data_IF_049564502435
#
_entry.id   IF_049564502435
#
_cell.length_a   1.000
_cell.length_b   1.000
_cell.length_c   1.000
_cell.angle_alpha   90.00
_cell.angle_beta   90.00
_cell.angle_gamma   90.00
#
_symmetry.space_group_name_H-M   'P 1'
#
loop_
_entity.id
_entity.type
_entity.pdbx_description
1 polymer ?
#
# COMPACT_ATOMS: atom_id res chain seq x y z
N UNK A 1 -17.39 -11.86 11.46
CA UNK A 1 -15.98 -11.75 11.07
C UNK A 1 -14.82 -12.73 11.04
N UNK A 2 -14.18 -13.63 10.40
CA UNK A 2 -12.92 -14.26 11.19
C UNK A 2 -11.83 -14.42 10.66
N UNK A 3 -10.54 -14.13 10.44
CA UNK A 3 -9.22 -14.39 9.80
C UNK A 3 -8.80 -15.64 10.26
N UNK A 4 -7.92 -16.22 9.32
CA UNK A 4 -7.17 -17.49 9.04
C UNK A 4 -6.28 -17.14 8.62
N UNK A 5 -4.87 -17.45 8.66
CA UNK A 5 -3.56 -17.37 8.22
C UNK A 5 -3.68 -19.14 7.45
N UNK A 6 -3.57 -19.35 6.74
CA UNK A 6 -3.25 -20.14 5.57
C UNK A 6 -1.64 -20.89 5.11
N UNK A 7 -1.40 -19.96 4.37
CA UNK A 7 0.09 -20.10 4.43
C UNK A 7 1.08 -18.49 4.81
N UNK A 8 2.20 -19.07 5.03
CA UNK A 8 3.17 -17.60 5.27
C UNK A 8 4.93 -18.11 4.36
N UNK A 9 4.85 -17.65 3.70
CA UNK A 9 6.46 -17.41 2.86
C UNK A 9 7.07 -16.29 3.01
N UNK A 10 8.26 -16.70 3.31
CA UNK A 10 9.81 -15.33 2.95
C UNK A 10 9.60 -15.24 1.42
N UNK A 11 9.61 -13.72 0.94
CA UNK A 11 10.44 -12.83 -0.65
C UNK A 11 11.44 -12.83 0.09
N UNK A 12 11.99 -13.72 -1.23
CA UNK A 12 13.19 -13.71 -2.03
C UNK A 12 13.28 -13.47 -3.57
N UNK A 13 14.71 -12.83 -4.10
CA UNK A 13 14.65 -12.39 -5.53
C UNK A 13 15.33 -14.24 -5.95
N UNK A 14 15.04 -14.31 -6.74
CA UNK A 14 15.42 -15.71 -7.80
C UNK A 14 17.15 -15.59 -7.40
N UNK A 15 17.34 -14.34 -7.30
CA UNK A 15 19.13 -14.58 -6.53
C UNK A 15 19.37 -14.96 -5.28
N UNK A 16 18.09 -15.01 -4.54
CA UNK A 16 18.80 -15.80 -2.87
C UNK A 16 18.11 -14.24 -2.28
N UNK A 17 18.57 -13.11 -2.84
CA UNK A 17 18.59 -11.53 -1.93
C UNK A 17 17.16 -11.63 -1.80
N UNK A 18 17.00 -10.69 -0.36
CA UNK A 18 15.71 -10.37 0.01
C UNK A 18 14.82 -9.44 -0.46
N UNK A 19 13.53 -9.90 -0.85
CA UNK A 19 12.92 -8.63 -0.78
C UNK A 19 12.11 -8.34 0.40
N UNK A 20 12.55 -6.78 0.75
CA UNK A 20 12.50 -6.03 2.18
C UNK A 20 11.29 -4.52 1.74
N UNK A 21 10.76 -4.47 2.92
CA UNK A 21 9.76 -3.20 3.31
C UNK A 21 8.67 -3.52 2.66
N UNK A 22 8.54 -4.97 1.87
CA UNK A 22 7.11 -5.01 1.11
C UNK A 22 6.06 -4.33 1.82
N UNK A 23 5.57 -2.92 0.92
CA UNK A 23 4.82 -1.96 0.95
C UNK A 23 3.91 -1.90 0.11
N UNK A 24 3.29 -2.89 -0.39
CA UNK A 24 2.03 -2.69 -1.65
C UNK A 24 2.01 -3.93 -2.52
N UNK A 25 0.75 -4.79 -2.85
CA UNK A 25 1.03 -5.94 -3.70
C UNK A 25 -0.39 -5.80 -5.19
N UNK A 26 0.14 -5.66 -6.21
CA UNK A 26 -1.43 -5.94 -7.02
C UNK A 26 -0.90 -6.97 -7.82
N UNK A 27 -2.08 -7.12 -8.66
CA UNK A 27 -1.59 -8.30 -9.98
C UNK A 27 -1.27 -7.31 -10.84
N UNK A 28 -0.10 -8.50 -11.82
CA UNK A 28 0.36 -7.78 -13.17
C UNK A 28 0.87 -8.55 -13.94
N UNK A 29 -0.14 -9.11 -15.13
CA UNK A 29 -0.22 -10.67 -15.82
C UNK A 29 -0.45 -11.80 -15.07
N UNK A 30 0.11 -12.98 -14.82
CA UNK A 30 0.28 -14.08 -14.38
C UNK A 30 0.77 -13.84 -13.27
N UNK A 31 1.64 -12.95 -12.65
CA UNK A 31 2.01 -12.65 -11.16
C UNK A 31 1.34 -11.62 -10.26
N UNK A 32 2.29 -11.11 -9.55
CA UNK A 32 2.36 -9.65 -8.56
C UNK A 32 3.24 -8.93 -8.35
N UNK A 33 2.90 -7.86 -8.37
CA UNK A 33 4.16 -6.82 -8.68
C UNK A 33 3.50 -6.51 -6.92
N UNK A 34 5.10 -6.08 -6.43
CA UNK A 34 5.12 -6.23 -4.35
C UNK A 34 6.34 -5.08 -4.85
N UNK A 35 5.44 -3.64 -4.30
CA UNK A 35 6.16 -3.04 -4.13
C UNK A 35 7.27 -2.71 -2.68
N UNK A 36 8.27 -1.95 -2.85
CA UNK A 36 9.53 -1.68 -1.48
C UNK A 36 9.35 -0.54 -1.26
N UNK A 37 9.23 0.01 -0.09
CA UNK A 37 9.17 1.51 0.17
C UNK A 37 10.62 1.76 0.32
N UNK A 38 11.44 0.86 0.94
CA UNK A 38 13.43 0.80 0.41
C UNK A 38 14.12 0.90 -0.54
N UNK A 39 13.49 0.60 -1.54
CA UNK A 39 14.19 0.74 -2.68
C UNK A 39 13.82 1.72 -3.99
N UNK A 40 14.32 1.60 -4.66
CA UNK A 40 13.91 1.93 -6.22
C UNK A 40 13.30 0.94 -7.47
N UNK A 41 13.15 -0.35 -6.99
CA UNK A 41 12.47 -1.46 -7.64
C UNK A 41 11.85 -2.17 -7.05
N UNK A 42 11.05 -3.12 -7.78
CA UNK A 42 9.50 -4.17 -7.09
C UNK A 42 10.18 -5.25 -7.19
N UNK A 43 9.79 -6.04 -6.65
CA UNK A 43 9.39 -7.38 -6.85
C UNK A 43 8.46 -7.47 -7.68
N UNK A 44 8.45 -8.22 -8.68
CA UNK A 44 7.28 -9.67 -9.21
C UNK A 44 7.68 -10.85 -9.49
N UNK A 45 6.54 -10.96 -8.38
CA UNK A 45 6.20 -12.47 -8.16
C UNK A 45 5.41 -13.29 -9.12
N UNK A 46 5.96 -14.24 -9.33
CA UNK A 46 5.29 -15.33 -10.38
C UNK A 46 5.32 -16.79 -9.75
N UNK A 47 4.75 -17.50 -10.36
CA UNK A 47 4.81 -19.09 -10.27
C UNK A 47 6.01 -19.36 -9.60
N UNK A 48 7.07 -19.95 -9.13
CA UNK A 48 8.51 -20.46 -8.82
C UNK A 48 9.29 -19.37 -9.30
N UNK A 49 9.11 -18.40 -9.27
CA UNK A 49 9.27 -16.98 -9.94
C UNK A 49 10.05 -15.54 -9.66
N UNK A 50 11.12 -14.94 -8.78
CA UNK A 50 10.68 -13.35 -8.29
C UNK A 50 11.82 -12.89 -8.64
N UNK A 51 11.65 -11.84 -9.81
CA UNK A 51 12.42 -11.09 -10.29
C UNK A 51 12.48 -9.40 -9.90
N UNK A 52 13.54 -9.09 -9.85
CA UNK A 52 13.76 -7.32 -9.66
C UNK A 52 13.01 -6.69 -10.87
N UNK A 53 12.25 -5.83 -10.61
CA UNK A 53 11.71 -4.90 -11.51
C UNK A 53 12.53 -3.27 -11.05
N UNK A 54 12.99 -2.70 -12.41
CA UNK A 54 12.89 -1.14 -12.20
C UNK A 54 11.93 -0.35 -11.84
N UNK A 55 11.44 0.45 -10.89
CA UNK A 55 10.37 0.89 -11.00
C UNK A 55 10.85 2.50 -10.90
N UNK A 56 12.09 3.53 -10.77
CA UNK A 56 12.33 4.46 -10.47
C UNK A 56 13.96 4.51 -10.74
N UNK A 57 14.51 5.85 -11.23
CA UNK A 57 16.01 5.52 -11.41
C UNK A 57 16.30 5.80 -10.13
N UNK A 58 17.98 5.65 -9.73
CA UNK A 58 18.68 5.60 -8.65
C UNK A 58 18.41 6.95 -8.45
N UNK A 59 18.28 7.06 -6.86
CA UNK A 59 18.53 8.55 -6.07
C UNK A 59 20.01 9.00 -5.26
N UNK A 60 20.33 9.98 -6.14
CA UNK A 60 21.49 10.34 -5.75
C UNK A 60 22.61 8.98 -5.74
N UNK A 61 22.34 8.06 -7.01
CA UNK A 61 23.49 6.84 -6.91
C UNK A 61 23.01 5.71 -6.17
N UNK A 62 21.90 6.06 -5.28
CA UNK A 62 21.31 5.07 -4.06
C UNK A 62 20.16 3.82 -5.22
N UNK A 63 19.78 3.17 -5.27
CA UNK A 63 18.95 2.04 -5.47
C UNK A 63 18.02 1.43 -3.99
N UNK A 64 18.42 1.08 -3.04
CA UNK A 64 18.35 1.07 -1.72
C UNK A 64 18.38 2.27 -0.49
N UNK A 65 17.68 2.46 0.52
CA UNK A 65 17.54 2.91 1.53
C UNK A 65 17.57 2.45 3.01
N UNK A 66 18.03 3.09 3.79
CA UNK A 66 18.16 2.58 5.22
C UNK A 66 18.27 4.23 6.16
N UNK A 67 18.35 3.45 7.34
CA UNK A 67 18.59 4.39 8.15
C UNK A 67 20.13 4.23 8.42
N UNK A 68 20.51 3.11 8.71
CA UNK A 68 22.29 2.48 8.98
C UNK A 68 23.04 3.57 7.82
N UNK A 69 22.32 3.20 6.69
CA UNK A 69 23.64 3.62 5.37
C UNK A 69 23.39 5.62 5.31
N UNK A 70 22.58 6.28 6.29
CA UNK A 70 22.09 7.31 6.42
C UNK A 70 21.46 7.83 5.35
N UNK A 71 20.31 7.24 4.52
CA UNK A 71 20.01 7.51 3.16
C UNK A 71 18.26 7.21 3.53
N UNK A 72 17.20 7.01 4.48
CA UNK A 72 15.89 7.47 5.14
C UNK A 72 15.59 8.98 4.21
N UNK A 73 16.03 9.66 4.25
CA UNK A 73 15.35 10.99 3.81
C UNK A 73 15.39 10.76 2.34
N UNK A 74 16.23 9.97 1.69
CA UNK A 74 15.71 9.93 0.06
C UNK A 74 14.98 8.70 -0.71
N UNK A 75 14.09 7.96 0.31
CA UNK A 75 12.93 7.17 0.06
C UNK A 75 12.29 7.76 -1.16
N UNK A 76 11.57 7.18 -2.39
CA UNK A 76 10.92 7.33 -2.73
C UNK A 76 9.56 6.68 -1.91
N UNK A 77 9.74 5.81 -1.56
CA UNK A 77 8.51 5.84 -0.30
C UNK A 77 7.11 4.96 -1.09
N UNK A 78 7.80 4.40 -1.68
CA UNK A 78 6.44 3.76 -2.61
C UNK A 78 5.57 2.77 -1.64
N UNK A 79 4.23 3.02 -0.61
CA UNK A 79 4.04 2.69 0.44
C UNK A 79 2.13 1.89 -1.06
N UNK A 80 1.69 1.74 -1.63
CA UNK A 80 0.84 2.08 -2.15
C UNK A 80 1.13 0.91 -3.77
N UNK A 81 0.01 0.01 -4.05
CA UNK A 81 0.04 -0.54 -5.42
C UNK A 81 -1.50 -0.68 -5.52
N UNK A 82 -1.85 -0.48 -6.74
CA UNK A 82 -3.53 -0.94 -6.56
C UNK A 82 -3.50 -0.92 -8.43
N UNK A 83 -4.50 -1.93 -8.62
CA UNK A 83 -4.71 -2.36 -10.08
C UNK A 83 -5.03 -1.12 -11.02
N UNK A 84 -4.66 -1.10 -12.26
CA UNK A 84 -5.12 -0.10 -13.10
C UNK A 84 -5.43 -0.73 -15.03
N UNK A 85 -5.41 0.24 -15.49
CA UNK A 85 -5.73 -0.14 -16.83
C UNK A 85 -5.58 1.23 -17.85
N UNK A 86 -4.72 0.37 -18.85
CA UNK A 86 -3.93 1.53 -19.79
C UNK A 86 -4.27 1.24 -21.14
N UNK A 87 -5.05 1.82 -21.48
CA UNK A 87 -6.21 1.35 -22.91
C UNK A 87 -6.61 -0.44 -22.62
N UNK A 88 -7.25 -0.25 -21.33
CA UNK A 88 -7.94 -1.62 -21.26
C UNK A 88 -6.88 -3.05 -20.96
N UNK A 89 -5.40 -2.45 -21.12
CA UNK A 89 -5.08 -3.51 -20.51
C UNK A 89 -4.08 -3.38 -19.45
N UNK A 90 -4.50 -4.44 -18.71
CA UNK A 90 -3.67 -4.64 -17.17
C UNK A 90 -2.89 -4.11 -16.97
N UNK A 91 -2.31 -3.22 -16.04
CA UNK A 91 -1.20 -2.77 -15.19
C UNK A 91 -1.43 -1.87 -13.53
N UNK A 92 -0.28 -1.78 -12.99
CA UNK A 92 -0.12 -1.97 -11.69
C UNK A 92 0.35 -0.10 -11.58
N UNK A 93 -0.38 0.36 -10.62
CA UNK A 93 -0.10 1.90 -10.24
C UNK A 93 0.54 2.28 -8.78
N UNK A 94 2.09 2.43 -8.84
CA UNK A 94 2.65 2.56 -7.44
C UNK A 94 2.62 4.17 -7.10
N UNK A 95 2.36 4.24 -5.88
CA UNK A 95 2.19 5.80 -5.68
C UNK A 95 3.37 5.55 -4.10
N UNK A 96 3.88 6.83 -3.93
CA UNK A 96 4.95 6.97 -2.87
C UNK A 96 3.42 7.42 -1.99
N UNK A 97 3.78 7.57 -0.04
CA UNK A 97 3.47 8.36 0.60
C UNK A 97 3.39 9.91 0.86
N UNK A 98 3.72 11.08 0.12
CA UNK A 98 3.55 11.91 -0.69
C UNK A 98 4.21 13.34 0.50
N UNK A 99 4.13 12.48 1.69
CA UNK A 99 5.37 13.77 2.84
C UNK A 99 6.24 14.80 2.40
N UNK A 100 7.44 14.48 1.13
CA UNK A 100 7.93 15.38 0.78
C UNK A 100 8.44 14.96 -1.26
N UNK A 101 9.00 16.04 -2.02
CA UNK A 101 9.13 15.64 -3.28
C UNK A 101 9.04 14.07 -4.11
N UNK A 102 10.16 13.73 -3.17
CA UNK A 102 10.39 12.52 -3.41
C UNK A 102 9.68 11.27 -3.32
N UNK A 103 8.95 11.34 -2.30
CA UNK A 103 7.11 10.73 -2.10
C UNK A 103 6.10 10.77 -2.97
N UNK A 104 6.14 11.90 -3.80
CA UNK A 104 5.14 12.43 -4.69
C UNK A 104 5.35 11.70 -6.10
N UNK A 105 5.55 10.38 -6.08
CA UNK A 105 5.80 9.92 -7.40
C UNK A 105 4.55 8.99 -7.32
N UNK A 106 4.03 9.11 -9.19
CA UNK A 106 3.55 7.95 -8.96
C UNK A 106 3.90 7.31 -10.52
N UNK A 107 4.35 5.51 -10.27
CA UNK A 107 4.68 4.55 -11.39
C UNK A 107 3.90 3.84 -11.62
N UNK A 108 3.70 3.79 -12.93
CA UNK A 108 2.73 2.85 -13.99
C UNK A 108 3.82 1.72 -14.54
N UNK A 109 3.45 0.35 -14.25
CA UNK A 109 4.21 -0.93 -14.72
C UNK A 109 3.17 -1.83 -15.12
N UNK A 110 3.23 -1.77 -16.47
CA UNK A 110 2.79 -2.89 -17.73
C UNK A 110 3.28 -3.85 -18.20
N UNK A 111 3.03 -4.74 -18.91
CA UNK A 111 3.83 -5.79 -19.47
C UNK A 111 3.22 -5.02 -21.31
N UNK A 112 5.09 -5.14 -21.87
CA UNK A 112 4.94 -4.71 -23.02
C UNK A 112 5.97 -6.28 -23.55
N UNK A 113 5.00 -6.98 -24.28
CA UNK A 113 5.95 -8.48 -24.86
C UNK A 113 6.35 -9.50 -23.62
N UNK A 114 5.24 -9.04 -22.70
CA UNK A 114 5.77 -10.12 -21.76
C UNK A 114 6.64 -9.55 -20.43
N UNK A 115 6.97 -8.82 -20.46
CA UNK A 115 7.88 -7.85 -19.52
C UNK A 115 7.66 -6.57 -19.18
N UNK A 116 8.13 -6.48 -17.68
CA UNK A 116 7.50 -5.27 -16.88
C UNK A 116 8.36 -4.04 -17.46
N UNK A 117 7.56 -2.95 -18.01
CA UNK A 117 8.19 -1.41 -18.37
C UNK A 117 7.27 -0.34 -17.26
N UNK A 118 8.17 0.22 -16.85
CA UNK A 118 7.84 1.11 -15.75
C UNK A 118 7.92 1.99 -16.49
N UNK A 119 6.94 3.46 -16.11
CA UNK A 119 6.87 4.72 -16.01
C UNK A 119 6.47 5.77 -15.05
N UNK A 120 7.35 6.26 -14.36
CA UNK A 120 7.29 7.08 -13.50
C UNK A 120 6.92 8.11 -14.08
N UNK A 121 5.71 9.61 -12.83
CA UNK A 121 5.76 10.73 -13.41
C UNK A 121 6.13 11.18 -11.69
N UNK A 122 5.81 12.81 -11.71
CA UNK A 122 5.94 13.65 -10.72
C UNK A 122 4.18 13.93 -10.46
N UNK A 123 3.48 14.03 -9.61
CA UNK A 123 2.69 14.03 -8.71
C UNK A 123 2.44 15.55 -7.67
N UNK A 124 3.48 16.22 -7.67
CA UNK A 124 3.33 17.18 -6.31
C UNK A 124 2.30 17.60 -5.94
N UNK A 125 1.73 18.27 -7.28
CA UNK A 125 0.48 19.05 -6.94
C UNK A 125 -0.93 18.30 -7.19
N UNK A 126 -0.98 17.30 -7.28
CA UNK A 126 -1.69 16.05 -6.84
C UNK A 126 -1.82 15.78 -5.25
N UNK A 127 -0.79 15.35 -4.66
CA UNK A 127 -0.46 14.83 -3.28
C UNK A 127 -0.96 16.33 -2.48
N UNK A 128 -0.51 17.56 -3.06
CA UNK A 128 -0.60 18.85 -2.30
C UNK A 128 -2.34 19.07 -2.20
N UNK A 129 -2.99 18.97 -3.31
CA UNK A 129 -4.40 18.93 -3.15
C UNK A 129 -5.20 17.73 -2.58
N UNK A 130 -4.71 16.87 -2.71
CA UNK A 130 -5.14 15.26 -1.19
C UNK A 130 -4.51 16.23 0.00
N UNK A 131 -3.97 16.40 0.12
CA UNK A 131 -3.60 17.04 1.68
C UNK A 131 -4.27 18.14 1.86
N UNK A 132 -4.60 19.32 1.26
CA UNK A 132 -5.58 20.11 1.42
C UNK A 132 -7.15 19.87 1.77
N UNK A 133 -7.40 18.65 0.61
CA UNK A 133 -8.64 17.60 0.57
C UNK A 133 -8.70 17.10 2.07
N UNK A 134 -8.02 16.43 2.78
CA UNK A 134 -7.87 15.64 3.82
C UNK A 134 -7.55 16.42 5.11
N UNK A 135 -7.25 18.18 4.77
CA UNK A 135 -6.90 19.02 5.68
C UNK A 135 -5.89 19.05 6.31
N UNK A 136 -4.88 18.48 5.92
CA UNK A 136 -3.66 17.85 6.46
C UNK A 136 -2.44 18.94 6.15
N UNK A 137 -1.80 19.49 6.97
CA UNK A 137 -0.34 19.76 6.35
C UNK A 137 0.46 19.01 5.36
N UNK A 138 1.38 19.11 4.18
CA UNK A 138 1.42 18.37 3.62
C UNK A 138 2.82 17.17 3.75
N UNK A 139 3.46 18.03 5.09
CA UNK A 139 4.40 17.13 5.67
C UNK A 139 3.68 16.22 6.58
N UNK A 140 2.80 16.15 7.24
CA UNK A 140 1.87 15.33 7.54
C UNK A 140 1.08 13.67 6.70
N UNK A 141 0.96 14.03 5.31
CA UNK A 141 0.66 13.68 4.55
C UNK A 141 0.91 12.70 4.51
N UNK A 142 0.85 10.73 4.79
CA UNK A 142 1.56 9.39 5.09
C UNK A 142 0.12 8.67 4.15
N UNK A 143 0.52 8.49 2.64
CA UNK A 143 -0.63 7.60 2.06
C UNK A 143 -0.28 6.56 1.76
N UNK A 144 -0.70 5.26 2.20
CA UNK A 144 -0.40 3.95 2.63
C UNK A 144 -1.46 2.90 1.57
N UNK A 145 -2.64 3.14 1.72
CA UNK A 145 -3.68 2.35 1.41
C UNK A 145 -4.65 2.49 -0.23
N UNK A 146 -4.33 1.63 -0.83
CA UNK A 146 -5.04 2.17 -1.92
C UNK A 146 -5.94 0.76 -3.00
N UNK A 147 -6.74 1.08 -2.65
CA UNK A 147 -8.19 0.05 -3.69
C UNK A 147 -8.85 1.05 -4.92
N UNK A 148 -8.82 -0.20 -5.66
CA UNK A 148 -9.82 0.30 -7.06
C UNK A 148 -11.13 0.01 -6.86
N UNK A 149 -11.91 0.64 -6.88
CA UNK A 149 -13.45 0.97 -6.91
C UNK A 149 -14.01 1.30 -8.49
N UNK A 150 -14.25 0.29 -9.23
CA UNK A 150 -14.09 -0.11 -10.91
C UNK A 150 -13.19 1.70 -11.69
N UNK A 151 -13.62 2.77 -11.48
CA UNK A 151 -13.30 3.47 -12.56
C UNK A 151 -12.37 4.67 -11.53
N UNK A 152 -12.31 4.26 -10.20
CA UNK A 152 -11.80 5.16 -8.96
C UNK A 152 -10.53 4.43 -8.65
N UNK A 153 -9.88 5.21 -8.14
CA UNK A 153 -8.98 4.39 -7.09
C UNK A 153 -9.31 5.72 -5.17
N UNK A 154 -9.62 4.55 -4.37
CA UNK A 154 -9.78 5.13 -3.41
C UNK A 154 -8.44 5.43 -2.24
N UNK A 155 -7.85 6.50 -1.61
CA UNK A 155 -6.61 6.75 -1.31
C UNK A 155 -6.41 6.70 -0.07
N UNK A 156 -5.97 5.97 1.00
CA UNK A 156 -5.89 6.23 2.16
C UNK A 156 -4.98 6.27 2.93
N UNK A 157 -5.20 7.99 3.81
CA UNK A 157 -3.94 8.52 4.46
C UNK A 157 -3.89 7.57 5.98
N UNK A 158 -2.90 6.96 6.30
CA UNK A 158 -2.56 6.16 7.15
C UNK A 158 -3.57 6.51 8.41
N UNK A 159 -3.11 7.84 9.24
CA UNK A 159 -3.50 8.51 9.88
C UNK A 159 -2.07 9.07 10.88
N UNK A 160 -2.58 9.56 12.42
CA UNK A 160 -1.84 9.41 13.10
C UNK A 160 -2.61 9.93 14.37
N UNK A 161 -2.81 9.43 15.32
CA UNK A 161 -4.24 9.32 16.44
C UNK A 161 -3.18 9.99 17.16
N UNK A 162 -2.02 9.98 17.24
CA UNK A 162 -1.09 10.21 18.61
C UNK A 162 -1.01 12.33 18.17
N UNK A 163 -1.17 12.24 17.15
CA UNK A 163 -1.22 13.68 16.60
C UNK A 163 -2.66 14.36 16.15
N UNK A 164 -3.58 13.53 16.57
CA UNK A 164 -5.02 13.81 16.24
C UNK A 164 -5.66 13.53 14.86
N UNK A 165 -4.87 13.00 13.84
CA UNK A 165 -5.18 13.02 12.56
C UNK A 165 -5.89 11.56 12.58
N UNK A 166 -6.69 11.50 12.20
CA UNK A 166 -7.74 10.00 11.74
C UNK A 166 -7.19 9.60 10.64
N UNK A 167 -7.24 7.88 10.47
CA UNK A 167 -6.71 7.37 8.82
C UNK A 167 -8.38 8.16 8.18
N UNK A 168 -8.02 8.13 6.98
CA UNK A 168 -9.00 9.31 5.98
C UNK A 168 -8.64 8.74 4.50
N UNK A 169 -9.53 8.97 3.56
CA UNK A 169 -9.19 8.43 2.00
C UNK A 169 -10.05 9.84 1.13
N UNK A 170 -9.22 9.70 0.11
CA UNK A 170 -9.68 10.20 -1.11
C UNK A 170 -10.12 9.88 -2.03
N UNK A 171 -11.05 9.89 -3.35
CA UNK A 171 -11.59 9.06 -4.35
C UNK A 171 -11.16 10.02 -5.37
N UNK A 172 -10.14 9.12 -6.39
CA UNK A 172 -9.55 9.88 -7.67
C UNK A 172 -9.81 8.71 -8.74
N UNK A 173 -10.31 9.81 -9.73
CA UNK A 173 -10.38 8.82 -11.06
C UNK A 173 -9.01 8.13 -11.76
N UNK A 174 -9.01 6.85 -12.42
CA UNK A 174 -7.95 5.58 -12.69
C UNK A 174 -7.70 7.08 -13.98
N UNK A 175 -8.07 7.12 -15.00
CA UNK A 175 -8.33 7.29 -16.28
C UNK A 175 -7.08 9.05 -15.86
N UNK A 176 -7.69 9.85 -14.92
CA UNK A 176 -6.77 11.12 -14.74
C UNK A 176 -5.61 10.56 -14.01
N UNK A 177 -5.40 10.18 -13.32
CA UNK A 177 -4.50 9.75 -12.40
C UNK A 177 -3.22 8.89 -13.08
N UNK A 178 -3.77 8.19 -14.10
CA UNK A 178 -2.86 6.85 -15.21
C UNK A 178 -2.37 8.64 -16.23
N UNK A 179 -3.13 9.28 -16.83
CA UNK A 179 -3.12 9.82 -17.77
C UNK A 179 -1.31 10.96 -17.28
N UNK A 180 -1.82 11.71 -15.90
CA UNK A 180 -0.82 12.39 -15.28
C UNK A 180 0.35 11.98 -15.06
N UNK A 181 0.53 10.44 -14.85
CA UNK A 181 2.04 9.47 -14.24
C UNK A 181 2.35 9.79 -16.14
N UNK A 182 1.77 9.32 -17.17
CA UNK A 182 1.76 8.86 -18.16
C UNK A 182 2.67 10.61 -19.20
N UNK A 183 2.26 12.22 -18.27
CA UNK A 183 2.69 13.58 -18.47
C UNK A 183 1.94 13.65 -19.48
N UNK A 184 0.69 12.83 -19.68
CA UNK A 184 -0.37 13.42 -20.89
C UNK A 184 -0.93 14.34 -20.44
N UNK A 185 -0.94 15.04 -19.20
CA UNK A 185 -1.87 15.39 -18.80
C UNK A 185 -1.39 15.99 -17.36
N UNK A 186 -1.50 17.68 -16.84
CA UNK A 186 -1.16 18.15 -15.30
C UNK A 186 -1.63 17.81 -14.60
N UNK A 187 -0.46 17.12 -13.24
CA UNK A 187 -1.20 16.72 -12.08
C UNK A 187 -2.16 17.09 -11.38
N UNK A 188 -2.10 18.59 -11.36
CA UNK A 188 -2.80 19.89 -11.27
C UNK A 188 -4.62 19.73 -12.10
N UNK A 189 -4.38 18.69 -12.59
CA UNK A 189 -5.99 18.78 -13.42
C UNK A 189 -6.69 17.76 -13.15
N UNK A 190 -6.16 16.69 -12.00
CA UNK A 190 -6.76 15.45 -11.58
C UNK A 190 -7.43 15.62 -10.66
N UNK A 191 -8.93 15.61 -10.57
CA UNK A 191 -9.74 15.80 -9.41
C UNK A 191 -9.71 14.85 -8.01
N UNK A 192 -10.00 15.16 -7.19
CA UNK A 192 -9.89 15.09 -5.60
C UNK A 192 -11.03 15.02 -5.16
N UNK A 193 -11.91 13.92 -5.08
CA UNK A 193 -13.39 13.77 -4.35
C UNK A 193 -13.03 14.35 -3.07
N UNK A 194 -14.13 14.05 -2.27
CA UNK A 194 -14.50 14.69 -0.72
C UNK A 194 -13.59 13.81 -0.03
N UNK A 195 -12.92 14.02 0.95
CA UNK A 195 -12.45 13.18 2.12
C UNK A 195 -13.25 12.25 2.86
N UNK A 196 -13.41 11.24 3.30
CA UNK A 196 -13.96 10.47 3.57
C UNK A 196 -13.26 10.18 5.55
N UNK A 197 -13.78 9.65 6.39
CA UNK A 197 -12.54 9.28 7.80
C UNK A 197 -13.37 7.94 8.54
N UNK A 198 -12.74 7.38 9.01
CA UNK A 198 -12.68 6.37 9.24
C UNK A 198 -12.25 5.93 10.96
N UNK A 199 -13.16 5.33 11.72
CA UNK A 199 -13.12 5.20 12.91
C UNK A 199 -12.75 3.80 13.19
N UNK A 200 -11.86 3.18 12.79
CA UNK A 200 -11.10 2.01 13.37
C UNK A 200 -10.83 1.26 14.89
N UNK A 201 -11.27 2.66 15.60
CA UNK A 201 -11.13 2.03 16.81
C UNK A 201 -9.56 1.79 17.62
N UNK A 202 -9.52 1.17 18.88
CA UNK A 202 -7.96 0.91 19.12
C UNK A 202 -8.14 -0.26 19.78
N UNK A 203 -6.82 -0.92 20.03
CA UNK A 203 -6.50 -2.41 20.93
C UNK A 203 -5.22 -1.82 21.68
N UNK A 204 -5.52 -2.35 23.34
CA UNK A 204 -4.65 -2.31 24.32
C UNK A 204 -4.35 -0.89 24.24
N UNK A 205 -5.35 0.39 24.15
CA UNK A 205 -5.07 1.67 24.06
C UNK A 205 -4.56 2.61 22.80
N UNK A 206 -4.11 2.12 22.07
CA UNK A 206 -2.92 2.41 20.63
C UNK A 206 -4.26 2.56 19.82
N UNK A 207 -4.78 3.20 19.01
CA UNK A 207 -5.30 3.09 17.84
C UNK A 207 -4.90 2.57 16.55
N UNK A 208 -5.97 2.33 15.98
CA UNK A 208 -5.79 1.40 15.06
C UNK A 208 -5.54 2.33 13.30
N UNK A 209 -4.79 2.28 12.78
CA UNK A 209 -4.40 3.34 11.82
C UNK A 209 -4.46 2.25 10.14
N UNK A 210 -5.35 3.00 8.83
CA UNK A 210 -4.87 2.34 7.94
C UNK A 210 -3.98 2.03 7.17
N UNK A 211 -3.62 0.54 7.02
CA UNK A 211 -1.96 0.28 6.48
C UNK A 211 -2.62 0.12 4.74
N UNK A 212 -3.12 -1.00 4.46
CA UNK A 212 -3.89 -1.07 3.01
C UNK A 212 -5.73 -1.46 3.15
N UNK A 213 -5.94 -1.19 1.82
CA UNK A 213 -7.20 -1.30 1.48
C UNK A 213 -7.49 -2.41 0.05
N UNK A 214 -8.65 -3.36 0.21
CA UNK A 214 -9.01 -3.76 -1.41
C UNK A 214 -10.62 -3.50 -1.23
N UNK A 215 -11.19 -3.37 -2.42
CA UNK A 215 -12.53 -3.48 -2.45
C UNK A 215 -12.75 -5.04 -2.97
N UNK A 216 -13.72 -5.25 -2.06
CA UNK A 216 -14.85 -6.26 -2.47
C UNK A 216 -15.74 -6.57 -3.47
N UNK A 217 -16.23 -7.46 -4.50
CA UNK A 217 -16.87 -7.25 -5.52
C UNK A 217 -18.43 -6.63 -5.49
N UNK A 218 -18.93 -6.34 -3.93
CA UNK A 218 -19.98 -5.76 -3.56
C UNK A 218 -19.85 -4.37 -3.49
N UNK A 219 -19.24 -3.88 -3.14
CA UNK A 219 -18.32 -3.03 -2.93
C UNK A 219 -18.14 -2.21 -1.60
N UNK A 220 -18.26 -2.86 -0.88
CA UNK A 220 -17.80 -3.15 0.29
C UNK A 220 -15.87 -3.07 0.67
N UNK A 221 -15.20 -2.78 1.74
CA UNK A 221 -13.74 -2.98 1.88
C UNK A 221 -13.53 -3.74 2.84
N UNK A 222 -12.40 -4.27 2.92
CA UNK A 222 -11.54 -4.97 3.80
C UNK A 222 -10.44 -3.55 3.99
N UNK A 223 -10.12 -3.29 4.84
CA UNK A 223 -8.95 -2.60 5.26
C UNK A 223 -8.19 -3.22 6.23
N UNK A 224 -6.60 -3.22 6.02
CA UNK A 224 -5.76 -3.53 7.12
C UNK A 224 -5.66 -2.49 8.32
N UNK A 225 -5.07 -2.30 9.31
CA UNK A 225 -4.96 -1.49 9.74
C UNK A 225 -3.87 -2.15 10.84
N UNK A 226 -2.70 -1.25 11.53
CA UNK A 226 -1.90 -1.63 13.06
C UNK A 226 -1.98 -0.26 13.93
N UNK A 227 -1.65 -0.90 14.67
CA UNK A 227 -1.67 -0.12 16.32
C UNK A 227 -0.53 -0.26 16.44
N UNK A 228 0.08 0.94 16.13
CA UNK A 228 1.81 1.22 16.22
C UNK A 228 1.83 2.36 17.35
N UNK A 229 2.43 1.47 18.56
CA UNK A 229 2.42 2.14 19.69
C UNK A 229 3.90 3.14 19.84
N UNK A 230 4.23 4.03 19.09
CA UNK A 230 4.96 5.00 18.55
C UNK A 230 4.85 6.72 19.13
N UNK A 231 5.90 7.12 19.96
CA UNK A 231 5.50 8.44 20.48
C UNK A 231 5.19 9.95 19.82
N UNK A 232 5.62 9.22 18.19
CA UNK A 232 5.71 10.18 17.31
C UNK A 232 5.65 9.57 15.66
N UNK A 233 5.48 10.63 14.82
CA UNK A 233 5.00 10.33 13.36
C UNK A 233 5.76 9.65 12.84
N UNK A 234 7.30 9.62 13.26
CA UNK A 234 8.67 9.51 11.98
C UNK A 234 9.18 8.21 12.55
N UNK A 235 9.14 7.93 14.33
CA UNK A 235 9.93 6.32 14.04
C UNK A 235 8.50 5.54 14.54
N UNK A 236 9.14 4.04 13.91
CA UNK A 236 8.40 3.51 13.78
C UNK A 236 8.25 2.55 15.47
N UNK A 237 6.87 2.53 15.84
CA UNK A 237 7.05 1.85 17.54
C UNK A 237 6.72 0.67 17.13
N UNK A 238 6.69 -0.21 18.46
CA UNK A 238 6.06 -1.82 18.16
C UNK A 238 4.72 -1.87 17.70
N UNK A 239 4.66 -2.69 16.60
CA UNK A 239 3.41 -3.04 16.53
C UNK A 239 2.66 -3.84 17.64
N UNK A 240 1.49 -3.29 17.99
CA UNK A 240 0.75 -4.16 19.13
C UNK A 240 -0.11 -4.79 18.75
N UNK A 241 -1.15 -4.57 17.87
CA UNK A 241 -2.18 -4.76 17.10
C UNK A 241 -2.01 -5.05 15.69
N UNK A 242 -2.39 -6.06 14.46
CA UNK A 242 -3.15 -5.67 13.00
C UNK A 242 -4.17 -6.25 13.46
N UNK A 243 -5.22 -5.97 12.17
CA UNK A 243 -6.59 -6.02 12.54
C UNK A 243 -6.66 -5.64 10.85
N UNK A 244 -7.88 -6.77 10.82
CA UNK A 244 -9.22 -6.29 8.93
C UNK A 244 -10.41 -5.79 9.90
N UNK A 245 -10.66 -4.43 8.84
CA UNK A 245 -12.19 -3.79 8.73
C UNK A 245 -13.12 -3.97 7.78
N UNK A 246 -13.68 -4.79 8.03
CA UNK A 246 -14.78 -4.71 6.90
C UNK A 246 -15.29 -3.58 7.01
N UNK A 247 -15.60 -2.32 6.11
CA UNK A 247 -16.30 -1.22 6.07
C UNK A 247 -17.25 -0.98 4.83
N UNK A 248 -18.25 -0.09 5.09
CA UNK A 248 -19.37 -0.38 4.29
C UNK A 248 -19.55 1.51 3.94
N UNK A 249 -19.31 2.21 3.02
CA UNK A 249 -18.54 3.60 2.71
C UNK A 249 -17.87 3.74 3.63
N UNK A 250 -18.62 4.39 5.43
CA UNK A 250 -17.34 5.37 6.29
C UNK A 250 -17.38 4.54 7.49
N UNK A 251 -18.75 3.51 7.72
CA UNK A 251 -19.58 2.65 8.61
C UNK A 251 -18.16 1.62 8.73
N UNK A 252 -17.56 0.95 9.55
CA UNK A 252 -16.70 0.03 10.08
C UNK A 252 -17.92 -1.03 10.65
N UNK A 253 -18.04 -1.96 9.93
CA UNK A 253 -19.10 -3.06 10.28
C UNK A 253 -18.97 -4.06 11.12
N UNK A 254 -17.02 -4.74 10.80
CA UNK A 254 -16.82 -5.69 11.60
C UNK A 254 -15.23 -5.45 11.64
N UNK A 255 -14.45 -6.10 12.93
CA UNK A 255 -13.19 -6.08 12.91
C UNK A 255 -12.95 -7.19 13.65
N UNK A 256 -11.61 -7.83 12.52
CA UNK A 256 -11.21 -9.18 13.31
C UNK A 256 -9.27 -8.80 13.45
N UNK A 257 -8.63 -9.37 14.72
CA UNK A 257 -7.59 -9.78 14.83
C UNK A 257 -6.81 -10.40 13.49
N UNK A 258 -5.62 -9.78 13.04
CA UNK A 258 -4.90 -11.51 12.38
C UNK A 258 -4.04 -12.32 13.14
N UNK A 259 -4.15 -13.37 13.39
CA UNK A 259 -3.42 -14.39 14.10
C UNK A 259 -1.63 -13.85 13.88
N UNK A 260 -1.79 -13.95 14.84
CA UNK A 260 0.46 -14.27 15.01
C UNK A 260 0.63 -15.39 14.86
N UNK A 261 2.12 -15.22 13.58
CA UNK A 261 2.73 -16.36 13.51
C UNK A 261 3.88 -15.96 13.69
N UNK A 262 4.91 -16.93 14.28
CA UNK A 262 6.20 -16.87 14.65
C UNK A 262 6.31 -16.57 15.68
N UNK A 263 5.02 -16.27 16.97
CA UNK A 263 5.55 -15.61 18.02
C UNK A 263 5.25 -14.23 17.95
N UNK A 264 5.27 -13.62 17.29
CA UNK A 264 4.88 -11.98 17.44
C UNK A 264 3.49 -11.18 16.18
N UNK A 265 3.02 -10.21 16.60
CA UNK A 265 2.59 -9.60 15.78
C UNK A 265 3.21 -8.66 14.37
N UNK A 266 2.54 -9.01 13.12
CA UNK A 266 3.48 -8.32 11.84
C UNK A 266 2.71 -7.27 11.22
N UNK A 267 3.30 -6.18 10.59
CA UNK A 267 2.39 -5.23 10.40
C UNK A 267 2.38 -5.69 9.35
N UNK A 268 0.90 -5.70 8.46
CA UNK A 268 0.05 -6.05 6.97
C UNK A 268 0.15 -4.52 6.11
N UNK A 269 0.85 -4.01 5.45
CA UNK A 269 1.50 -3.37 4.65
C UNK A 269 1.02 -3.47 3.05
N UNK A 270 0.19 -4.57 2.50
CA UNK A 270 -0.21 -4.69 1.46
C UNK A 270 -1.39 -5.63 1.64
N UNK A 271 -2.51 -5.14 0.65
CA UNK A 271 -3.19 -6.65 0.26
C UNK A 271 -4.02 -6.79 -1.21
N UNK A 272 -4.01 -7.79 -1.70
CA UNK A 272 -4.57 -8.41 -3.17
C UNK A 272 -5.86 -9.07 -2.85
N UNK A 273 -6.64 -9.01 -3.40
CA UNK A 273 -7.67 -10.17 -3.52
C UNK A 273 -7.30 -10.89 -4.24
N UNK A 274 -7.15 -12.68 -3.70
CA UNK A 274 -7.12 -13.64 -4.58
C UNK A 274 -8.36 -14.42 -5.26
N UNK A 275 -9.55 -14.30 -4.31
CA UNK A 275 -11.17 -14.83 -4.83
C UNK A 275 -11.76 -14.27 -3.78
N UNK A 276 -13.55 -14.28 -4.29
CA UNK A 276 -14.20 -14.26 -2.67
C UNK A 276 -15.83 -15.28 -3.59
N UNK A 277 -15.95 -15.87 -2.53
CA UNK A 277 -16.87 -16.72 -3.27
C UNK A 277 -17.96 -16.74 -1.73
N UNK A 278 -18.88 -16.01 -1.86
CA UNK A 278 -19.91 -15.51 -0.63
C UNK A 278 -19.65 -14.97 0.24
N UNK A 279 -19.69 -15.36 1.46
CA UNK A 279 -18.57 -14.53 2.44
C UNK A 279 -17.31 -15.28 2.62
N UNK A 280 -17.30 -16.15 2.21
CA UNK A 280 -14.91 -16.34 2.48
C UNK A 280 -14.16 -15.59 1.03
N UNK A 281 -13.38 -14.72 1.88
CA UNK A 281 -12.50 -14.05 0.97
C UNK A 281 -11.13 -14.53 0.96
N UNK A 282 -10.37 -14.70 -0.34
CA UNK A 282 -8.76 -15.24 0.08
C UNK A 282 -8.28 -13.82 -0.43
N UNK A 283 -6.94 -13.60 0.50
CA UNK A 283 -6.16 -13.04 0.04
C UNK A 283 -4.38 -12.87 0.13
N UNK A 284 -4.07 -11.88 -0.76
CA UNK A 284 -2.35 -12.55 -0.08
C UNK A 284 -1.91 -11.38 0.46
N UNK A 285 -1.57 -10.83 1.30
CA UNK A 285 -0.90 -10.13 2.24
C UNK A 285 0.70 -10.12 2.57
N UNK A 286 1.24 -8.45 2.29
CA UNK A 286 2.82 -8.62 2.47
C UNK A 286 2.69 -7.87 3.37
N UNK A 287 4.15 -7.93 4.37
CA UNK A 287 4.44 -7.51 5.33
C UNK A 287 5.89 -6.87 5.36
N UNK A 288 5.81 -5.89 6.26
CA UNK A 288 7.25 -5.07 6.76
C UNK A 288 6.91 -5.09 8.40
N UNK A 289 8.50 -6.01 8.52
CA UNK A 289 8.84 -6.24 9.96
C UNK A 289 9.68 -5.18 10.68
N UNK A 290 9.81 -4.15 9.90
CA UNK A 290 11.08 -2.85 10.17
C UNK A 290 12.72 -3.68 10.47
N UNK A 291 12.55 -4.62 10.13
CA UNK A 291 13.94 -5.55 10.06
C UNK A 291 14.68 -5.72 8.56
N UNK A 292 15.47 -4.41 8.03
CA UNK A 292 15.90 -4.60 6.59
C UNK A 292 16.69 -5.64 6.54
N UNK A 293 17.56 -6.33 7.44
CA UNK A 293 17.90 -7.86 7.12
C UNK A 293 16.96 -8.98 6.79
N UNK A 294 15.83 -8.81 7.56
CA UNK A 294 14.68 -9.92 7.02
C UNK A 294 14.48 -9.75 5.56
N UNK A 295 13.95 -10.87 5.20
CA UNK A 295 12.94 -11.10 3.87
C UNK A 295 11.55 -10.41 4.44
N UNK A 296 10.91 -9.80 3.67
CA UNK A 296 9.33 -9.47 4.23
C UNK A 296 8.33 -10.93 3.68
N UNK A 297 7.28 -10.92 4.11
CA UNK A 297 6.92 -12.39 4.08
C UNK A 297 5.68 -11.33 3.35
N UNK A 298 4.80 -12.70 2.22
CA UNK A 298 3.81 -12.93 1.69
C UNK A 298 3.31 -14.00 2.70
N UNK A 299 1.36 -13.69 3.03
CA UNK A 299 0.54 -14.21 3.71
C UNK A 299 -0.10 -14.70 2.76
N UNK A 300 -0.88 -16.27 3.14
CA UNK A 300 -2.11 -16.43 2.67
C UNK A 300 -3.24 -16.29 3.61
N UNK A 301 -4.55 -15.02 3.58
CA UNK A 301 -5.42 -15.26 4.58
C UNK A 301 -6.31 -15.65 3.83
N UNK A 302 -7.31 -16.23 4.68
CA UNK A 302 -8.63 -16.34 4.84
C UNK A 302 -9.67 -15.41 5.09
N UNK A 303 -10.49 -14.78 4.81
CA UNK A 303 -11.24 -14.04 5.71
C UNK A 303 -13.00 -14.71 5.65
N UNK A 304 -13.75 -15.05 6.86
CA UNK A 304 -15.10 -15.23 6.54
C UNK A 304 -15.70 -13.86 7.47
N UNK A 305 -16.33 -13.47 6.28
CA UNK A 305 -17.09 -12.61 6.76
C UNK A 305 -18.68 -12.22 7.48
N UNK A 306 -19.18 -13.09 7.44
CA UNK A 306 -20.05 -13.60 8.63
C UNK A 306 -19.50 -13.56 9.91
#
# INVERSE_FOLDING_TARGET
>A
MRVYVDDVRALRFDDGTPVTAASGIAPLGDGLLIAQDDATCAAWRRPGHVTSVRVLPPVEGHDRFSEAAGTKRLKPDLEAACPVEVGREPAVLLLGSGSTPRRMRGVLVRLVGGEPVARAGDLGPLYERVAGCLGLPLEHLNLEGASRHGRMLRWFNRGNLAAGVRSGSVDVPLDAMVTAVLGRAGAEAVPVGQPRGYDLGEVEGVGLEVTDAIALPDGRLLLSAAAEDSSNAVDDGPVVATALALVDGEQVLARAAIPEWGGHVHKIEGLALRDCRGDEVHLLAVVDDDDPGTPSAEIDLRVHLA
#
